data_IF_668601915490
#
_entry.id   IF_668601915490
#
_cell.length_a   1.000
_cell.length_b   1.000
_cell.length_c   1.000
_cell.angle_alpha   90.00
_cell.angle_beta   90.00
_cell.angle_gamma   90.00
#
_symmetry.space_group_name_H-M   'P 1'
#
loop_
_entity.id
_entity.type
_entity.pdbx_description
1 polymer ?
#
# COMPACT_ATOMS: atom_id res chain seq x y z
N UNK A 1 33.10 120.03 -25.86
CA UNK A 1 34.20 119.19 -26.27
C UNK A 1 34.36 117.77 -25.82
N UNK A 2 35.40 116.88 -26.89
CA UNK A 2 35.47 115.51 -26.58
C UNK A 2 34.89 115.00 -25.84
N UNK A 3 34.38 113.49 -27.12
CA UNK A 3 34.25 112.20 -27.19
C UNK A 3 35.90 111.56 -27.76
N UNK A 4 36.90 110.06 -27.13
CA UNK A 4 36.19 109.28 -27.45
C UNK A 4 36.33 107.97 -25.70
N UNK A 5 36.46 106.96 -25.78
CA UNK A 5 36.36 105.79 -26.99
C UNK A 5 35.97 104.32 -25.97
N UNK A 6 35.64 103.61 -26.69
CA UNK A 6 35.23 101.97 -26.35
C UNK A 6 35.97 101.40 -26.07
N UNK A 7 36.20 100.10 -25.01
CA UNK A 7 36.47 98.79 -25.78
C UNK A 7 35.65 97.76 -24.91
N UNK A 8 34.46 96.42 -25.97
CA UNK A 8 34.08 95.29 -25.46
C UNK A 8 35.12 94.36 -24.30
N UNK A 9 34.05 93.19 -24.62
CA UNK A 9 34.87 92.28 -24.11
C UNK A 9 34.35 91.83 -22.63
N UNK A 10 33.57 90.71 -22.00
CA UNK A 10 33.23 89.81 -22.93
C UNK A 10 31.69 89.23 -21.74
N UNK A 11 31.02 88.85 -22.48
CA UNK A 11 29.55 88.59 -22.16
C UNK A 11 29.90 86.98 -21.83
N UNK A 12 29.70 86.71 -20.45
CA UNK A 12 29.51 85.51 -19.77
C UNK A 12 28.69 85.37 -18.90
N UNK A 13 27.43 84.80 -19.25
CA UNK A 13 26.04 85.54 -18.88
C UNK A 13 26.10 84.39 -17.34
N UNK A 14 25.16 85.18 -16.23
CA UNK A 14 25.23 84.54 -15.25
C UNK A 14 24.54 83.09 -15.58
N UNK A 15 24.71 82.04 -15.33
CA UNK A 15 24.39 80.97 -15.21
C UNK A 15 22.90 81.06 -14.09
N UNK A 16 22.06 81.10 -14.32
CA UNK A 16 20.77 81.11 -13.61
C UNK A 16 20.62 80.08 -13.04
N UNK A 17 21.52 79.57 -11.94
CA UNK A 17 20.95 78.81 -11.00
C UNK A 17 19.28 78.42 -10.62
N UNK A 18 18.66 78.04 -11.16
CA UNK A 18 17.50 77.89 -10.68
C UNK A 18 17.57 77.66 -9.58
N UNK A 19 17.09 78.48 -7.97
CA UNK A 19 17.41 77.67 -6.91
C UNK A 19 16.07 76.97 -6.28
N UNK A 20 15.98 75.41 -6.93
CA UNK A 20 14.97 74.51 -6.35
C UNK A 20 14.05 74.87 -4.98
N UNK A 21 13.29 75.95 -4.51
CA UNK A 21 12.61 75.88 -3.32
C UNK A 21 12.64 74.55 -2.52
N UNK A 22 12.74 74.74 -1.45
CA UNK A 22 12.82 73.58 -0.77
C UNK A 22 11.57 72.79 -0.26
N UNK A 23 10.72 73.16 -0.87
CA UNK A 23 9.23 72.81 -1.32
C UNK A 23 9.09 71.66 -2.03
N UNK A 24 9.51 72.06 -3.31
CA UNK A 24 9.95 71.50 -4.46
C UNK A 24 10.94 69.88 -4.28
N UNK A 25 12.09 70.55 -3.28
CA UNK A 25 13.01 69.10 -3.14
C UNK A 25 12.41 68.29 -2.41
N UNK A 26 11.47 68.64 -1.44
CA UNK A 26 10.51 67.96 -0.45
C UNK A 26 9.70 67.00 -0.66
N UNK A 27 8.83 67.35 -2.28
CA UNK A 27 7.95 67.17 -3.02
C UNK A 27 8.69 65.72 -3.76
N UNK A 28 9.96 66.42 -4.39
CA UNK A 28 10.73 65.18 -5.70
C UNK A 28 11.28 64.48 -4.49
N UNK A 29 11.68 64.39 -3.76
CA UNK A 29 12.56 63.25 -2.51
C UNK A 29 11.19 62.26 -1.92
N UNK A 30 9.85 63.21 -1.89
CA UNK A 30 8.96 61.93 -1.66
C UNK A 30 8.27 60.97 -2.69
N UNK A 31 8.21 61.87 -3.62
CA UNK A 31 7.90 61.05 -4.61
C UNK A 31 9.27 59.48 -5.39
N UNK A 32 10.51 60.51 -5.31
CA UNK A 32 11.37 59.07 -4.90
C UNK A 32 11.13 58.25 -4.16
N UNK A 33 10.58 58.41 -2.79
CA UNK A 33 10.88 56.98 -1.99
C UNK A 33 9.40 56.66 -1.75
N UNK A 34 8.79 57.12 -2.19
CA UNK A 34 7.38 56.19 -2.73
C UNK A 34 7.44 55.46 -3.71
N UNK A 35 7.88 56.20 -5.19
CA UNK A 35 7.98 55.19 -6.25
C UNK A 35 9.16 54.19 -5.95
N UNK A 36 10.42 54.05 -4.75
CA UNK A 36 11.38 53.02 -4.51
C UNK A 36 10.54 52.12 -4.10
N UNK A 37 9.57 52.42 -2.40
CA UNK A 37 8.77 51.72 -2.10
C UNK A 37 8.08 50.87 -2.84
N UNK A 38 7.43 51.45 -3.89
CA UNK A 38 6.20 50.53 -4.31
C UNK A 38 6.65 49.56 -5.37
N UNK A 39 8.07 49.76 -6.18
CA UNK A 39 9.17 49.12 -6.92
C UNK A 39 9.63 47.69 -5.91
N UNK A 40 9.99 48.11 -4.76
CA UNK A 40 10.30 47.08 -3.81
C UNK A 40 8.95 46.10 -3.10
N UNK A 41 7.82 46.18 -3.57
CA UNK A 41 6.70 45.70 -3.30
C UNK A 41 6.46 44.66 -4.15
N UNK A 42 6.39 45.11 -5.50
CA UNK A 42 6.37 44.71 -6.57
C UNK A 42 6.94 43.31 -7.00
N UNK A 43 8.46 43.68 -6.89
CA UNK A 43 9.86 42.71 -6.69
C UNK A 43 9.33 41.57 -5.51
N UNK A 44 9.05 42.16 -4.87
CA UNK A 44 8.72 40.98 -3.24
C UNK A 44 7.59 40.02 -4.12
N UNK A 45 6.40 40.90 -3.91
CA UNK A 45 5.45 40.27 -4.60
C UNK A 45 5.71 39.30 -5.80
N UNK A 46 6.64 39.49 -6.85
CA UNK A 46 7.04 39.14 -8.15
C UNK A 46 7.89 37.85 -7.59
N UNK A 47 8.61 38.04 -6.86
CA UNK A 47 9.60 36.61 -6.20
C UNK A 47 8.29 35.92 -5.26
N UNK A 48 7.66 35.88 -4.41
CA UNK A 48 6.71 35.40 -3.99
C UNK A 48 6.08 34.65 -4.86
N UNK A 49 5.43 34.94 -5.98
CA UNK A 49 4.52 34.46 -7.32
C UNK A 49 5.48 33.83 -7.59
N UNK A 50 6.81 33.76 -7.88
CA UNK A 50 7.86 32.99 -8.39
C UNK A 50 8.27 31.58 -7.54
N UNK A 51 7.92 31.81 -6.42
CA UNK A 51 8.23 30.49 -5.45
C UNK A 51 6.91 29.68 -5.06
N UNK A 52 6.43 30.32 -5.63
CA UNK A 52 4.76 29.46 -5.13
C UNK A 52 4.50 28.56 -6.49
N UNK A 53 4.78 29.20 -7.47
CA UNK A 53 4.77 28.81 -8.74
C UNK A 53 5.94 27.23 -8.71
N UNK A 54 7.10 27.55 -8.48
CA UNK A 54 8.10 27.03 -8.09
C UNK A 54 7.81 25.82 -7.21
N UNK A 55 7.19 26.28 -5.84
CA UNK A 55 6.88 25.07 -4.80
C UNK A 55 5.85 23.68 -5.89
N UNK A 56 4.38 24.63 -6.26
CA UNK A 56 3.79 24.03 -6.83
C UNK A 56 4.35 22.90 -8.26
N UNK A 57 4.85 23.30 -8.94
CA UNK A 57 5.50 22.47 -9.74
C UNK A 57 6.25 21.36 -8.98
N UNK A 58 7.47 21.73 -7.63
CA UNK A 58 8.09 20.87 -7.25
C UNK A 58 7.34 19.57 -6.32
N UNK A 59 6.02 20.10 -5.98
CA UNK A 59 4.76 19.06 -5.30
C UNK A 59 4.20 18.04 -6.28
N UNK A 60 4.08 18.83 -7.68
CA UNK A 60 3.81 18.24 -8.89
C UNK A 60 4.81 16.98 -9.20
N UNK A 61 6.07 17.35 -9.09
CA UNK A 61 6.99 16.52 -9.50
C UNK A 61 7.22 15.31 -8.62
N UNK A 62 7.08 16.01 -7.26
CA UNK A 62 7.24 14.95 -5.97
C UNK A 62 6.11 13.79 -5.91
N UNK A 63 4.58 14.32 -6.48
CA UNK A 63 3.36 13.62 -6.50
C UNK A 63 3.58 12.77 -7.46
N UNK A 64 3.70 12.96 -8.78
CA UNK A 64 4.24 12.21 -9.77
C UNK A 64 5.59 10.79 -9.67
N UNK A 65 6.36 11.15 -8.99
CA UNK A 65 7.51 10.95 -8.31
C UNK A 65 7.03 9.20 -7.59
N UNK A 66 6.04 9.36 -6.29
CA UNK A 66 5.38 8.73 -5.80
C UNK A 66 4.20 7.70 -6.61
N UNK A 67 3.32 8.56 -7.63
CA UNK A 67 2.79 7.82 -8.22
C UNK A 67 3.31 6.47 -9.72
N UNK A 68 4.70 7.23 -10.10
CA UNK A 68 5.67 6.37 -11.01
C UNK A 68 5.73 5.01 -9.57
N UNK A 69 6.73 5.63 -9.29
CA UNK A 69 7.52 4.28 -7.84
C UNK A 69 6.36 3.08 -7.38
N UNK A 70 4.77 3.81 -7.16
CA UNK A 70 3.86 2.63 -6.45
C UNK A 70 3.58 1.97 -7.66
N UNK A 71 3.09 2.84 -8.62
CA UNK A 71 2.76 2.05 -10.24
C UNK A 71 3.73 1.09 -10.29
N UNK A 72 5.27 1.19 -10.44
CA UNK A 72 6.44 0.47 -10.80
C UNK A 72 6.83 -1.00 -9.54
N UNK A 73 6.34 -0.66 -8.58
CA UNK A 73 6.13 -1.54 -7.41
C UNK A 73 5.32 -2.63 -7.93
N UNK A 74 3.88 -2.14 -8.17
CA UNK A 74 3.16 -2.68 -8.36
C UNK A 74 3.29 -3.73 -9.91
N UNK A 75 3.72 -3.36 -10.97
CA UNK A 75 3.85 -4.02 -12.03
C UNK A 75 4.95 -4.84 -12.29
N UNK A 76 6.08 -4.57 -11.38
CA UNK A 76 7.32 -5.74 -10.79
C UNK A 76 6.45 -6.83 -9.41
N UNK A 77 5.61 -6.43 -8.48
CA UNK A 77 4.87 -7.63 -8.10
C UNK A 77 4.12 -8.53 -8.67
N UNK A 78 3.89 -7.97 -9.82
CA UNK A 78 2.63 -8.34 -10.70
C UNK A 78 3.55 -9.29 -11.89
N UNK A 79 4.50 -8.96 -11.70
CA UNK A 79 5.45 -9.67 -13.15
C UNK A 79 6.51 -10.92 -12.27
N UNK A 80 6.76 -10.45 -11.16
CA UNK A 80 7.41 -11.47 -10.35
C UNK A 80 6.31 -12.75 -9.64
N UNK A 81 5.22 -12.62 -9.52
CA UNK A 81 3.86 -13.30 -8.93
C UNK A 81 3.84 -14.39 -10.49
N UNK A 82 3.29 -13.88 -11.78
CA UNK A 82 3.76 -14.09 -12.70
C UNK A 82 4.82 -15.46 -13.33
N UNK A 83 5.91 -14.70 -12.91
CA UNK A 83 7.09 -15.46 -13.31
C UNK A 83 7.26 -16.77 -11.97
N UNK A 84 7.12 -16.61 -10.98
CA UNK A 84 6.91 -17.82 -9.82
C UNK A 84 5.69 -18.86 -10.19
N UNK A 85 4.05 -18.18 -11.00
CA UNK A 85 3.41 -19.08 -11.16
C UNK A 85 3.77 -20.33 -12.65
N UNK A 86 4.95 -19.33 -13.41
CA UNK A 86 5.50 -20.10 -14.43
C UNK A 86 6.43 -20.70 -13.94
N UNK A 87 7.09 -20.72 -12.76
CA UNK A 87 8.37 -21.83 -12.34
C UNK A 87 7.30 -23.08 -12.03
N UNK A 88 6.80 -22.48 -11.06
CA UNK A 88 5.73 -23.54 -10.77
C UNK A 88 4.82 -24.42 -11.45
N UNK A 89 4.40 -23.93 -12.53
CA UNK A 89 3.63 -24.67 -13.39
C UNK A 89 4.97 -25.86 -14.00
N UNK A 90 5.66 -25.10 -14.54
CA UNK A 90 6.96 -25.86 -15.01
C UNK A 90 7.97 -26.73 -14.19
N UNK A 91 7.83 -26.59 -12.95
CA UNK A 91 8.24 -27.14 -11.97
C UNK A 91 7.53 -28.78 -11.66
N UNK A 92 6.19 -28.86 -12.03
CA UNK A 92 4.79 -29.70 -11.64
C UNK A 92 4.71 -30.53 -12.96
N UNK A 93 5.01 -29.92 -14.03
CA UNK A 93 5.30 -30.63 -15.35
C UNK A 93 6.54 -31.53 -15.42
N UNK A 94 7.56 -31.35 -14.95
CA UNK A 94 8.88 -31.81 -14.68
C UNK A 94 8.65 -33.11 -13.71
N UNK A 95 7.83 -32.89 -12.62
CA UNK A 95 7.77 -33.78 -11.25
C UNK A 95 6.82 -35.12 -12.18
N UNK A 96 5.83 -34.13 -13.04
CA UNK A 96 4.74 -35.65 -13.49
C UNK A 96 5.73 -36.42 -14.43
N UNK A 97 6.41 -35.90 -15.23
CA UNK A 97 7.59 -36.49 -16.62
C UNK A 97 8.56 -36.98 -15.92
N UNK A 98 8.94 -36.77 -14.68
CA UNK A 98 10.62 -37.90 -14.77
C UNK A 98 10.08 -38.81 -13.43
N UNK A 99 9.14 -38.37 -12.78
CA UNK A 99 9.06 -39.58 -11.69
C UNK A 99 8.06 -40.84 -12.48
N UNK A 100 8.85 -41.72 -12.72
CA UNK A 100 7.92 -42.93 -12.94
C UNK A 100 6.81 -43.69 -11.81
N UNK A 101 7.38 -43.18 -10.43
CA UNK A 101 6.75 -43.87 -9.36
C UNK A 101 6.66 -42.87 -8.54
N UNK A 102 5.17 -42.15 -8.06
CA UNK A 102 5.19 -41.38 -6.98
C UNK A 102 5.51 -42.01 -5.24
N UNK A 103 6.35 -41.60 -4.54
CA UNK A 103 6.36 -42.19 -3.67
C UNK A 103 5.24 -41.68 -2.37
N UNK A 104 5.19 -43.13 -1.65
CA UNK A 104 4.46 -42.09 0.04
C UNK A 104 4.75 -41.08 0.72
N UNK A 105 6.16 -40.86 0.26
CA UNK A 105 7.30 -39.85 0.86
C UNK A 105 6.61 -38.63 0.09
N UNK A 106 6.61 -38.45 -1.13
CA UNK A 106 6.37 -37.54 -2.09
C UNK A 106 4.75 -36.82 -1.50
N UNK A 107 3.80 -38.00 -1.81
CA UNK A 107 2.41 -37.36 -1.74
C UNK A 107 2.57 -36.69 0.15
N UNK A 108 3.12 -37.32 0.99
CA UNK A 108 2.67 -36.57 2.44
C UNK A 108 3.58 -35.42 2.06
N UNK A 109 5.06 -35.19 1.94
CA UNK A 109 5.69 -33.91 1.50
C UNK A 109 4.81 -32.80 0.84
N UNK A 110 4.25 -33.29 -0.56
CA UNK A 110 2.97 -32.40 -1.26
C UNK A 110 1.92 -32.62 -0.07
N UNK A 111 1.38 -32.82 0.47
CA UNK A 111 0.10 -32.97 1.35
C UNK A 111 0.46 -31.53 2.44
N UNK A 112 1.57 -31.50 3.26
CA UNK A 112 1.90 -30.71 4.05
C UNK A 112 2.50 -29.66 3.09
N UNK A 113 2.77 -29.55 2.37
CA UNK A 113 3.77 -28.61 1.31
C UNK A 113 1.92 -27.51 1.09
N UNK A 114 1.13 -28.29 0.22
CA UNK A 114 -0.32 -27.35 0.12
C UNK A 114 -1.00 -26.92 1.12
N UNK A 115 -0.98 -27.44 2.24
CA UNK A 115 -1.80 -27.23 3.16
C UNK A 115 -1.20 -26.14 4.48
N UNK A 116 -0.34 -26.22 4.28
CA UNK A 116 0.94 -25.82 5.36
C UNK A 116 0.70 -24.21 5.89
N UNK A 117 -0.77 -23.28 5.25
CA UNK A 117 -0.70 -22.15 5.27
C UNK A 117 -2.38 -22.34 5.34
N UNK A 118 -2.89 -23.30 5.87
CA UNK A 118 -4.42 -23.43 5.16
C UNK A 118 -4.31 -23.66 3.80
N UNK A 119 -5.35 -23.79 3.71
CA UNK A 119 -6.00 -23.87 1.99
C UNK A 119 -7.29 -22.61 2.01
N UNK A 120 -7.13 -21.67 1.00
CA UNK A 120 -8.12 -20.46 0.96
C UNK A 120 -8.07 -20.57 -0.57
N UNK A 121 -9.11 -20.37 -1.49
CA UNK A 121 -9.67 -20.10 -2.24
C UNK A 121 -11.03 -19.08 -2.32
N UNK A 122 -10.51 -18.09 -2.86
CA UNK A 122 -11.80 -17.00 -3.12
C UNK A 122 -12.15 -16.96 -4.37
N UNK A 123 -11.19 -17.47 -5.49
CA UNK A 123 -10.73 -16.85 -6.89
C UNK A 123 -10.30 -18.12 -7.92
N UNK A 124 -10.04 -19.38 -7.41
CA UNK A 124 -9.18 -20.35 -7.92
C UNK A 124 -8.14 -20.52 -8.27
N UNK A 125 -7.25 -19.18 -8.04
CA UNK A 125 -6.19 -19.75 -8.28
C UNK A 125 -5.20 -20.49 -7.75
N UNK A 126 -5.50 -21.44 -6.62
CA UNK A 126 -4.20 -22.24 -6.02
C UNK A 126 -5.16 -23.90 -7.13
N UNK A 127 -6.03 -24.42 -7.51
CA UNK A 127 -6.26 -25.51 -8.19
C UNK A 127 -5.34 -26.26 -8.74
N UNK A 128 -4.84 -25.46 -9.53
CA UNK A 128 -3.42 -25.85 -10.31
C UNK A 128 -2.26 -26.43 -8.91
N UNK A 129 -2.13 -25.94 -8.09
CA UNK A 129 -1.45 -26.50 -6.50
C UNK A 129 -1.73 -27.74 -6.44
N UNK A 130 -2.84 -28.08 -6.83
CA UNK A 130 -3.69 -29.52 -6.28
C UNK A 130 -3.63 -30.54 -6.79
N UNK A 131 -3.22 -30.40 -7.94
CA UNK A 131 -3.45 -31.25 -9.55
C UNK A 131 -2.75 -32.76 -9.01
N UNK A 132 -1.38 -32.44 -8.34
CA UNK A 132 -0.97 -33.53 -8.05
C UNK A 132 -1.47 -34.21 -6.93
N UNK A 133 -1.74 -33.92 -5.95
CA UNK A 133 -2.74 -34.29 -5.15
C UNK A 133 -4.06 -34.97 -5.38
N UNK A 134 -4.64 -34.70 -6.29
CA UNK A 134 -5.75 -35.30 -6.73
C UNK A 134 -5.75 -35.86 -7.90
N UNK A 135 -4.30 -36.44 -8.55
CA UNK A 135 -3.60 -37.53 -9.33
C UNK A 135 -3.35 -38.35 -8.46
N UNK A 136 -2.90 -38.55 -6.83
CA UNK A 136 -1.87 -39.29 -6.39
C UNK A 136 -2.92 -39.78 -5.55
N UNK A 137 -4.09 -39.39 -5.19
CA UNK A 137 -5.40 -39.48 -4.16
C UNK A 137 -6.30 -40.51 -4.75
N UNK A 138 -6.58 -41.59 -4.19
CA UNK A 138 -8.15 -42.35 -4.58
C UNK A 138 -9.63 -41.53 -4.23
N UNK A 139 -10.26 -41.61 -5.33
CA UNK A 139 -11.31 -41.27 -5.45
C UNK A 139 -12.49 -41.04 -4.30
N UNK A 140 -12.07 -42.14 -3.56
CA UNK A 140 -12.59 -42.67 -1.81
C UNK A 140 -12.27 -42.39 -0.92
N UNK A 141 -10.60 -41.95 -1.21
CA UNK A 141 -9.84 -41.28 -0.04
C UNK A 141 -11.02 -40.96 1.60
N UNK A 142 -10.52 -42.03 2.19
CA UNK A 142 -10.96 -41.58 4.06
C UNK A 142 -10.35 -40.98 4.45
N UNK A 143 -10.69 -39.40 4.79
CA UNK A 143 -9.66 -38.33 5.72
C UNK A 143 -10.96 -38.12 7.04
N UNK A 144 -11.08 -39.26 7.43
CA UNK A 144 -12.14 -39.63 9.05
C UNK A 144 -13.31 -39.26 9.31
N UNK A 145 -13.00 -37.37 8.53
CA UNK A 145 -14.44 -36.62 8.72
C UNK A 145 -15.21 -36.37 7.07
N UNK A 146 -14.28 -36.52 6.23
CA UNK A 146 -14.98 -36.22 4.75
C UNK A 146 -14.21 -37.44 3.95
N UNK A 147 -14.89 -37.88 2.92
CA UNK A 147 -14.68 -38.73 1.78
C UNK A 147 -14.59 -37.85 0.67
N UNK A 148 -13.67 -38.63 -0.21
CA UNK A 148 -13.02 -37.99 -1.16
C UNK A 148 -12.02 -36.68 -0.99
N UNK A 149 -11.23 -36.52 -2.42
CA UNK A 149 -9.98 -35.15 -2.21
C UNK A 149 -10.90 -34.02 -2.41
N UNK A 150 -11.87 -33.84 -2.99
CA UNK A 150 -12.93 -32.64 -3.31
C UNK A 150 -13.10 -32.16 -1.93
N UNK A 151 -14.01 -33.63 -1.15
CA UNK A 151 -14.80 -32.79 0.08
C UNK A 151 -13.09 -32.88 1.33
N UNK A 152 -12.04 -33.18 1.13
CA UNK A 152 -10.91 -33.00 2.11
C UNK A 152 -10.21 -31.25 1.15
N UNK A 153 -10.58 -30.89 0.27
CA UNK A 153 -9.74 -29.44 -0.19
C UNK A 153 -11.02 -28.97 0.19
N UNK A 154 -12.18 -28.64 -0.26
CA UNK A 154 -13.58 -28.18 0.79
C UNK A 154 -13.45 -27.77 1.77
N UNK A 155 -13.17 -28.88 2.71
CA UNK A 155 -12.82 -28.71 4.71
C UNK A 155 -11.56 -27.99 5.02
N UNK A 156 -10.07 -28.01 4.24
CA UNK A 156 -9.64 -27.14 4.41
C UNK A 156 -9.62 -25.92 3.54
N UNK A 157 -10.75 -25.41 2.82
CA UNK A 157 -11.20 -24.23 2.73
C UNK A 157 -11.83 -23.56 3.59
N UNK A 158 -12.52 -24.26 3.99
CA UNK A 158 -13.81 -23.90 5.15
C UNK A 158 -13.18 -23.74 6.57
N UNK A 159 -12.14 -24.52 6.71
CA UNK A 159 -11.11 -24.27 7.93
C UNK A 159 -10.16 -23.20 8.09
N UNK A 160 -9.87 -22.52 7.00
CA UNK A 160 -8.99 -21.39 6.41
C UNK A 160 -9.75 -20.22 6.41
N UNK A 161 -10.87 -20.25 6.40
CA UNK A 161 -11.81 -19.48 6.20
C UNK A 161 -12.42 -18.79 7.78
N UNK A 162 -11.92 -19.71 9.04
CA UNK A 162 -12.76 -19.25 10.23
C UNK A 162 -11.65 -19.42 10.80
N UNK A 163 -10.19 -19.76 10.99
CA UNK A 163 -9.14 -19.47 11.53
C UNK A 163 -7.92 -18.42 10.73
N UNK A 164 -7.83 -17.65 11.35
CA UNK A 164 -6.54 -16.58 10.44
C UNK A 164 -4.84 -17.36 11.30
N UNK A 165 -4.41 -16.99 10.50
CA UNK A 165 -2.53 -17.42 10.59
C UNK A 165 -2.33 -18.69 10.47
N UNK A 166 -3.31 -19.81 10.00
CA UNK A 166 -3.12 -21.36 10.36
C UNK A 166 -1.50 -21.64 9.84
N UNK A 167 -0.77 -22.29 10.57
CA UNK A 167 0.45 -23.15 9.91
C UNK A 167 -0.21 -24.49 10.46
N UNK A 168 -0.01 -25.54 9.45
CA UNK A 168 -0.40 -26.81 9.66
C UNK A 168 1.23 -27.57 9.30
N UNK A 169 2.25 -28.04 9.75
CA UNK A 169 3.45 -28.86 9.64
C UNK A 169 3.19 -30.38 9.98
N UNK A 170 4.47 -31.00 9.46
CA UNK A 170 4.49 -32.58 9.65
C UNK A 170 6.07 -32.22 10.80
N UNK A 171 5.97 -32.92 11.92
CA UNK A 171 6.76 -32.79 12.61
C UNK A 171 7.52 -34.55 12.73
N UNK A 172 6.82 -34.92 12.44
CA UNK A 172 7.44 -36.39 12.26
C UNK A 172 6.58 -37.26 10.96
N UNK A 173 7.47 -38.37 10.67
CA UNK A 173 6.79 -38.94 9.78
C UNK A 173 7.31 -40.61 9.74
N UNK A 174 6.29 -41.37 9.88
CA UNK A 174 7.45 -42.73 10.52
C UNK A 174 6.53 -43.93 9.39
N UNK A 175 7.26 -44.96 8.98
CA UNK A 175 7.36 -46.00 7.92
C UNK A 175 6.90 -47.17 8.99
N UNK A 176 5.45 -47.54 8.91
CA UNK A 176 4.52 -48.70 9.76
C UNK A 176 5.08 -49.57 8.93
N UNK A 177 4.50 -49.76 7.34
CA UNK A 177 4.30 -51.04 6.67
C UNK A 177 5.13 -50.15 5.07
N UNK A 178 5.32 -51.76 3.97
CA UNK A 178 5.61 -50.77 3.42
C UNK A 178 4.70 -49.76 2.24
N UNK A 179 3.44 -50.13 2.57
CA UNK A 179 2.48 -48.69 2.22
C UNK A 179 1.42 -47.86 3.27
N UNK A 180 2.03 -47.56 4.41
CA UNK A 180 1.59 -46.59 5.19
C UNK A 180 2.58 -46.29 5.95
N UNK A 181 2.17 -45.00 5.96
CA UNK A 181 2.84 -43.86 7.06
C UNK A 181 2.11 -43.46 7.99
N UNK A 182 2.27 -43.04 9.10
CA UNK A 182 1.95 -42.25 10.43
C UNK A 182 2.89 -40.82 10.36
N UNK A 183 2.20 -39.74 10.02
CA UNK A 183 2.89 -38.57 10.18
C UNK A 183 1.54 -38.06 11.74
N UNK A 184 3.09 -37.33 12.27
CA UNK A 184 3.09 -36.31 13.55
C UNK A 184 2.59 -34.88 13.53
N UNK A 185 1.95 -34.42 13.84
CA UNK A 185 1.18 -33.33 12.59
C UNK A 185 1.11 -31.92 13.88
N UNK A 186 1.64 -30.60 13.94
CA UNK A 186 1.43 -30.02 14.87
C UNK A 186 0.60 -28.59 13.78
N UNK A 187 -0.40 -28.17 14.35
CA UNK A 187 -1.57 -27.24 13.66
C UNK A 187 -0.84 -25.96 14.58
N UNK A 188 -0.93 -24.59 14.23
CA UNK A 188 -1.10 -23.85 15.22
C UNK A 188 -2.20 -22.78 14.20
N UNK A 189 -2.60 -21.96 14.73
CA UNK A 189 -4.15 -20.64 14.57
C UNK A 189 -4.17 -19.88 15.19
N UNK A 190 -4.61 -18.81 14.41
CA UNK A 190 -5.33 -17.88 15.74
C UNK A 190 -6.61 -17.60 15.62
N UNK A 191 -7.19 -18.04 16.93
CA UNK A 191 -8.45 -17.35 17.35
C UNK A 191 -9.00 -15.88 17.22
N UNK A 192 -9.69 -15.65 15.85
CA UNK A 192 -9.83 -14.22 16.48
C UNK A 192 -11.60 -14.27 16.90
N UNK A 193 -11.73 -12.92 17.13
CA UNK A 193 -13.41 -12.98 17.31
C UNK A 193 -14.01 -13.32 16.45
N UNK A 194 -13.88 -13.08 14.96
CA UNK A 194 -14.87 -13.87 13.98
C UNK A 194 -14.80 -15.32 14.38
N UNK A 195 -14.12 -16.33 14.41
CA UNK A 195 -13.29 -18.05 14.53
C UNK A 195 -14.35 -17.52 16.11
N UNK A 196 -14.79 -17.09 16.76
CA UNK A 196 -15.33 -17.27 18.35
C UNK A 196 -16.93 -17.27 17.79
N UNK A 197 -17.21 -15.97 17.08
CA UNK A 197 -18.87 -15.83 17.04
C UNK A 197 -19.23 -17.05 15.63
N UNK A 198 -18.17 -17.28 14.61
CA UNK A 198 -18.80 -18.42 14.07
C UNK A 198 -18.59 -19.89 14.04
N UNK A 199 -17.87 -20.03 15.02
CA UNK A 199 -16.97 -21.55 15.56
C UNK A 199 -17.80 -21.88 17.03
N UNK A 200 -17.06 -21.19 17.51
CA UNK A 200 -18.09 -21.47 19.00
C UNK A 200 -18.96 -20.76 19.72
N UNK A 201 -19.09 -19.56 19.16
CA UNK A 201 -20.67 -19.32 20.22
C UNK A 201 -21.84 -19.33 19.23
N UNK A 202 -21.66 -20.05 17.87
CA UNK A 202 -23.18 -20.01 17.57
C UNK A 202 -24.23 -21.07 18.41
N UNK A 203 -25.03 -20.59 19.46
CA UNK A 203 -26.11 -20.76 19.48
C UNK A 203 -26.32 -20.46 20.96
N UNK A 204 -27.67 -19.61 20.81
CA UNK A 204 -27.86 -19.08 22.70
C UNK A 204 -27.90 -18.04 23.12
N UNK A 205 -27.23 -16.85 22.78
CA UNK A 205 -27.51 -15.93 23.77
C UNK A 205 -28.48 -15.19 23.63
N UNK A 206 -29.18 -15.57 24.28
CA UNK A 206 -30.39 -15.10 24.29
C UNK A 206 -30.36 -14.82 25.53
N UNK A 207 -29.91 -13.01 25.51
CA UNK A 207 -29.99 -12.33 27.04
C UNK A 207 -31.77 -12.81 27.73
N UNK A 208 -31.58 -13.35 28.78
CA UNK A 208 -32.58 -13.30 29.76
C UNK A 208 -32.91 -12.03 29.62
N UNK A 209 -34.30 -11.66 29.64
CA UNK A 209 -34.85 -10.32 29.76
C UNK A 209 -34.83 -9.86 31.28
N UNK A 210 -34.19 -9.16 31.90
CA UNK A 210 -34.36 -9.05 33.58
C UNK A 210 -35.98 -8.85 33.58
N UNK A 211 -36.27 -9.36 34.61
CA UNK A 211 -37.33 -9.66 35.22
C UNK A 211 -38.21 -8.36 35.37
N UNK A 212 -39.87 -8.25 34.97
CA UNK A 212 -40.31 -6.89 35.37
C UNK A 212 -40.74 -6.90 36.65
N UNK A 213 -40.19 -6.30 37.64
CA UNK A 213 -40.40 -6.42 38.78
C UNK A 213 -41.69 -5.31 39.01
N UNK A 214 -43.19 -6.26 38.87
CA UNK A 214 -43.88 -5.53 40.06
C UNK A 214 -43.94 -5.90 41.48
N UNK A 215 -44.10 -4.75 42.33
CA UNK A 215 -44.89 -3.84 42.17
C UNK A 215 -44.66 -3.17 43.76
N UNK A 216 -45.12 -1.93 44.24
CA UNK A 216 -45.91 -1.12 45.41
C UNK A 216 -45.06 0.13 45.56
N UNK A 217 -45.02 1.51 45.70
CA UNK A 217 -45.68 2.04 46.39
C UNK A 217 -46.17 3.20 45.57
N UNK A 218 -47.60 3.23 45.23
CA UNK A 218 -48.47 4.18 45.52
C UNK A 218 -48.09 5.36 46.70
N UNK A 219 -47.25 6.32 46.94
CA UNK A 219 -47.48 7.54 47.89
C UNK A 219 -46.79 8.86 47.32
#
# INVERSE_FOLDING_TARGET
MYVPKRDAVADVGPLRVDKQTTQTRNVRARHNRLSVKQSVREQHDLTKAINLERHRKSQERYRLKQKTLTKNLDDTNRNLRGEIQHLRTLRNKLCIGITTHVTMHDVVTEYFRVFRRGFIEPDGSRVAELDFLRLSMEPDLDAGTVCGFEALARNWGVFSQLFDDVRFQSEQVEQITENSLVVTTATSLTISKRSMIGVFLYKGFRQSSPIQEIDERCW
#
